data_IF_437484883521
#
_entry.id   IF_437484883521
#
_cell.length_a   1.000
_cell.length_b   1.000
_cell.length_c   1.000
_cell.angle_alpha   90.00
_cell.angle_beta   90.00
_cell.angle_gamma   90.00
#
_symmetry.space_group_name_H-M   'P 1'
#
loop_
_entity.id
_entity.type
_entity.pdbx_description
1 polymer ?
#
# COMPACT_ATOMS: atom_id res chain seq x y z
N UNK A 1 0.08 -18.34 13.68
CA UNK A 1 -0.77 -16.82 14.04
C UNK A 1 -0.21 -15.97 13.25
N UNK A 2 -1.12 -15.52 12.45
CA UNK A 2 -0.94 -14.75 11.36
C UNK A 2 -0.09 -13.17 11.46
N UNK A 3 1.14 -13.33 11.47
CA UNK A 3 1.83 -11.74 11.91
C UNK A 3 0.69 -10.72 11.20
N UNK A 4 1.15 -9.27 11.58
CA UNK A 4 0.01 -8.31 11.53
C UNK A 4 0.28 -7.83 9.81
N UNK A 5 1.87 -7.84 9.60
CA UNK A 5 1.88 -7.88 8.27
C UNK A 5 1.56 -8.70 7.18
N UNK A 6 1.15 -10.16 7.81
CA UNK A 6 0.33 -11.05 6.75
C UNK A 6 -1.26 -11.07 6.58
N UNK A 7 -2.06 -10.35 7.60
CA UNK A 7 -3.73 -9.71 7.79
C UNK A 7 -3.65 -8.93 6.85
N UNK A 8 -2.15 -7.50 6.38
CA UNK A 8 -2.27 -6.56 5.72
C UNK A 8 -1.87 -7.35 4.43
N UNK A 9 -1.24 -8.07 4.23
CA UNK A 9 -1.24 -8.97 2.69
C UNK A 9 -2.56 -9.18 2.44
N UNK A 10 -2.89 -10.25 2.89
CA UNK A 10 -4.04 -10.46 2.69
C UNK A 10 -5.34 -9.65 2.20
N UNK A 11 -5.40 -8.36 3.16
CA UNK A 11 -6.16 -7.52 2.59
C UNK A 11 -6.14 -6.96 2.13
N UNK A 12 -5.08 -6.42 1.16
CA UNK A 12 -4.56 -5.51 0.59
C UNK A 12 -4.55 -6.68 -1.14
N UNK A 13 -4.60 -8.16 -1.01
CA UNK A 13 -4.82 -8.91 -2.15
C UNK A 13 -6.12 -9.02 -2.31
N UNK A 14 -7.67 -8.81 -1.17
CA UNK A 14 -8.30 -8.63 -1.23
C UNK A 14 -9.34 -7.37 -2.03
N UNK A 15 -8.60 -6.34 -1.81
CA UNK A 15 -8.93 -5.32 -2.58
C UNK A 15 -8.42 -5.39 -4.17
N UNK A 16 -6.98 -5.84 -4.35
CA UNK A 16 -6.37 -6.34 -5.70
C UNK A 16 -7.77 -7.45 -6.80
N UNK A 17 -8.17 -8.82 -5.91
CA UNK A 17 -9.19 -9.14 -6.41
C UNK A 17 -10.39 -9.11 -6.31
N UNK A 18 -10.82 -7.68 -5.93
CA UNK A 18 -12.22 -7.16 -5.66
C UNK A 18 -12.60 -6.23 -6.59
N UNK A 19 -11.33 -5.96 -7.32
CA UNK A 19 -10.95 -4.81 -8.09
C UNK A 19 -11.03 -3.11 -8.20
N UNK A 20 -11.22 -3.59 -6.69
CA UNK A 20 -10.89 -1.74 -5.94
C UNK A 20 -10.40 -0.78 -6.12
N UNK A 21 -11.33 0.40 -6.84
CA UNK A 21 -11.29 1.32 -7.07
C UNK A 21 -10.25 2.76 -6.26
N UNK A 22 -8.98 2.34 -6.45
CA UNK A 22 -8.45 3.13 -5.11
C UNK A 22 -8.50 5.17 -5.87
N UNK A 23 -8.85 5.44 -4.33
CA UNK A 23 -9.33 7.10 -4.42
C UNK A 23 -7.74 7.58 -3.84
N UNK A 24 -7.53 9.09 -4.89
CA UNK A 24 -7.80 9.70 -5.54
C UNK A 24 -7.05 9.42 -6.99
N UNK A 25 -8.16 9.46 -8.20
CA UNK A 25 -7.59 9.15 -9.32
C UNK A 25 -7.90 7.63 -10.05
N UNK A 26 -8.84 7.15 -9.37
CA UNK A 26 -9.62 5.53 -9.92
C UNK A 26 -8.71 4.77 -10.43
N UNK A 27 -7.67 4.82 -9.38
CA UNK A 27 -6.38 3.50 -10.03
C UNK A 27 -6.90 2.11 -9.03
N UNK A 28 -6.62 1.31 -10.39
CA UNK A 28 -6.64 -0.39 -9.64
C UNK A 28 -5.00 -0.96 -9.78
N UNK A 29 -5.30 -2.12 -8.59
CA UNK A 29 -4.03 -2.54 -7.86
C UNK A 29 -3.37 -3.21 -9.16
N UNK A 30 -2.95 -3.48 -9.73
CA UNK A 30 -2.08 -4.21 -10.71
C UNK A 30 -1.35 -5.42 -10.11
N UNK A 31 -0.48 -5.36 -8.91
CA UNK A 31 0.20 -6.72 -8.84
C UNK A 31 0.33 -6.21 -6.73
N UNK A 32 0.16 -7.67 -5.78
CA UNK A 32 -0.08 -7.44 -4.43
C UNK A 32 1.49 -8.68 -4.50
N UNK A 33 2.44 -7.78 -3.78
CA UNK A 33 3.75 -9.29 -3.38
C UNK A 33 4.32 -9.13 -1.88
N UNK A 34 4.74 -9.95 -1.63
CA UNK A 34 5.48 -9.99 -0.57
C UNK A 34 6.66 -10.50 -0.36
N UNK A 35 7.72 -9.19 0.24
CA UNK A 35 8.71 -9.20 -0.34
C UNK A 35 9.47 -10.43 0.52
N UNK A 36 11.28 -10.72 0.30
CA UNK A 36 11.78 -11.13 1.07
C UNK A 36 11.71 -10.77 2.22
N UNK A 37 12.08 -9.16 2.58
CA UNK A 37 12.26 -8.30 3.51
C UNK A 37 11.08 -8.15 5.00
N UNK A 38 9.75 -9.21 4.45
CA UNK A 38 8.71 -8.89 4.93
C UNK A 38 7.81 -7.54 4.95
N UNK A 39 7.99 -7.28 3.34
CA UNK A 39 7.25 -6.08 2.82
C UNK A 39 6.00 -6.26 2.01
N UNK A 40 4.97 -5.67 2.14
CA UNK A 40 3.73 -5.82 1.34
C UNK A 40 4.04 -4.80 0.06
N UNK A 41 4.64 -5.15 -1.11
CA UNK A 41 4.68 -4.52 -2.41
C UNK A 41 3.32 -3.92 -2.71
N UNK A 42 3.22 -3.37 -3.57
CA UNK A 42 1.89 -2.61 -4.07
C UNK A 42 2.38 -2.19 -5.08
N UNK A 43 1.61 -2.49 -6.40
CA UNK A 43 2.04 -1.68 -7.92
C UNK A 43 0.42 -1.27 -8.34
N UNK A 44 0.52 -0.10 -8.61
CA UNK A 44 -0.65 0.19 -9.41
C UNK A 44 -0.05 0.75 -11.28
N UNK A 45 -0.67 1.36 -11.94
CA UNK A 45 -0.37 1.31 -12.92
C UNK A 45 0.36 2.35 -13.53
N UNK A 46 0.87 3.62 -12.81
CA UNK A 46 2.21 4.48 -12.65
C UNK A 46 2.73 4.45 -11.53
N UNK A 47 2.67 3.99 -10.38
CA UNK A 47 3.77 3.73 -9.67
C UNK A 47 3.76 2.08 -8.75
N UNK A 48 4.61 2.53 -7.55
CA UNK A 48 4.60 1.62 -6.80
C UNK A 48 4.56 1.86 -5.40
N UNK A 49 4.40 1.20 -4.13
CA UNK A 49 4.75 1.42 -3.19
C UNK A 49 4.96 0.23 -1.97
N UNK A 50 5.17 0.67 -1.00
CA UNK A 50 5.45 -0.72 0.20
C UNK A 50 5.07 -0.22 1.31
N UNK A 51 4.30 -1.71 1.64
CA UNK A 51 3.89 -1.40 2.81
C UNK A 51 4.41 -2.29 4.24
N UNK A 52 5.26 -1.81 5.78
CA UNK A 52 5.54 -2.35 6.50
C UNK A 52 5.27 -1.99 7.95
N UNK A 53 5.25 -3.27 8.76
CA UNK A 53 5.43 -2.43 9.96
C UNK A 53 6.35 -2.64 10.82
N UNK A 54 6.48 -1.40 11.94
CA UNK A 54 7.60 -1.18 12.29
C UNK A 54 7.38 -0.32 13.93
N UNK A 55 7.77 -1.13 14.69
CA UNK A 55 7.69 -0.51 15.96
C UNK A 55 6.04 -0.26 16.24
N UNK A 56 4.70 -1.05 15.81
CA UNK A 56 3.27 -0.72 15.99
C UNK A 56 2.65 0.07 14.71
N UNK A 57 3.62 0.61 14.17
CA UNK A 57 2.55 1.81 12.75
C UNK A 57 3.09 0.93 11.26
N UNK A 58 2.27 1.40 10.70
CA UNK A 58 2.32 1.12 9.47
C UNK A 58 2.80 1.80 8.49
N UNK A 59 4.02 1.38 8.40
CA UNK A 59 5.05 2.23 7.51
C UNK A 59 4.80 2.62 6.17
N UNK A 60 5.25 3.20 5.10
CA UNK A 60 4.75 3.58 3.67
C UNK A 60 5.72 4.05 3.00
N UNK A 61 6.47 3.53 2.24
CA UNK A 61 7.80 3.68 1.46
C UNK A 61 7.21 3.99 0.02
N UNK A 62 7.20 5.19 -0.99
CA UNK A 62 6.72 5.14 -2.00
C UNK A 62 7.90 4.57 -3.09
N UNK A 63 7.72 4.13 -4.79
CA UNK A 63 8.50 3.68 -5.19
C UNK A 63 8.17 4.13 -6.65
N UNK A 64 9.13 4.45 -8.14
CA UNK A 64 8.76 4.94 -9.34
C UNK A 64 8.84 3.60 -9.74
N UNK A 65 7.80 3.99 -10.91
CA UNK A 65 8.06 2.53 -11.86
C UNK A 65 9.38 2.84 -12.87
N UNK A 66 10.21 2.13 -13.48
CA UNK A 66 11.05 2.52 -14.86
C UNK A 66 10.23 3.32 -16.26
N UNK A 67 10.31 3.93 -16.56
CA UNK A 67 9.78 4.20 -18.17
C UNK A 67 8.24 4.83 -17.91
N UNK A 68 7.72 4.77 -16.55
CA UNK A 68 6.23 5.15 -16.37
C UNK A 68 6.33 6.39 -15.70
N UNK A 69 5.32 7.87 -16.02
CA UNK A 69 5.69 8.68 -15.94
C UNK A 69 4.31 8.90 -14.50
N UNK A 70 5.19 8.67 -13.44
CA UNK A 70 4.50 9.00 -11.91
C UNK A 70 3.81 9.98 -11.84
N UNK A 71 2.70 9.85 -10.98
CA UNK A 71 1.64 11.25 -10.53
C UNK A 71 2.67 12.18 -9.77
N UNK A 72 2.22 13.14 -9.56
CA UNK A 72 2.52 14.12 -8.10
C UNK A 72 2.88 13.15 -6.60
N UNK A 73 3.88 13.80 -6.34
CA UNK A 73 4.25 13.25 -4.76
C UNK A 73 2.49 13.45 -3.89
N UNK A 74 2.27 14.50 -3.56
CA UNK A 74 0.67 14.86 -2.78
C UNK A 74 -0.15 13.21 -3.61
N UNK A 75 -0.25 13.47 -5.31
CA UNK A 75 -1.12 12.30 -5.22
C UNK A 75 -0.56 10.68 -5.02
N UNK A 76 1.05 10.47 -4.95
CA UNK A 76 1.19 9.22 -4.79
C UNK A 76 0.40 8.73 -3.29
N UNK A 77 1.08 10.11 -2.12
CA UNK A 77 1.03 10.13 -1.12
C UNK A 77 -0.44 9.78 -0.80
N UNK A 78 -1.61 10.63 -1.17
CA UNK A 78 -3.11 10.42 -0.78
C UNK A 78 -3.66 9.00 -1.01
N UNK A 79 -2.92 8.70 -2.04
CA UNK A 79 -3.48 7.52 -2.43
C UNK A 79 -3.05 6.06 -1.79
N UNK A 80 -1.72 6.04 -1.02
CA UNK A 80 -1.15 5.60 -0.27
C UNK A 80 -1.78 5.57 1.07
N UNK A 81 -2.02 6.63 1.82
CA UNK A 81 -3.21 6.95 3.02
C UNK A 81 -4.16 6.40 2.74
N UNK A 82 -4.64 6.28 1.19
CA UNK A 82 -6.01 5.59 1.45
C UNK A 82 -6.37 4.36 1.73
N UNK A 83 -5.42 3.92 0.80
CA UNK A 83 -4.92 2.15 1.00
C UNK A 83 -4.71 2.09 2.33
N UNK A 84 -4.03 2.51 3.28
CA UNK A 84 -3.72 2.51 4.34
C UNK A 84 -4.79 2.61 5.26
N UNK A 85 -5.42 3.83 5.24
CA UNK A 85 -7.11 3.67 6.02
C UNK A 85 -8.08 2.38 5.65
N UNK A 86 -7.64 2.07 4.65
CA UNK A 86 -8.90 0.56 4.08
C UNK A 86 -8.11 -0.16 4.77
N UNK A 87 -7.07 -0.43 5.03
CA UNK A 87 -6.50 -1.80 5.75
C UNK A 87 -6.73 -1.30 7.16
N UNK A 88 -6.36 -0.74 7.42
CA UNK A 88 -6.11 -0.21 9.15
C UNK A 88 -7.87 -0.31 9.97
N UNK A 89 -8.70 0.17 8.83
CA UNK A 89 -10.01 0.33 9.56
C UNK A 89 -10.91 -1.58 9.84
N UNK A 90 -9.45 -2.73 8.93
CA UNK A 90 -10.29 -3.90 8.91
C UNK A 90 -9.22 -4.87 9.65
N UNK A 91 -7.84 -4.46 9.84
CA UNK A 91 -7.10 -4.71 10.35
C UNK A 91 -6.64 -4.64 12.51
N UNK A 92 -7.11 -3.44 12.51
CA UNK A 92 -7.30 -2.69 13.61
C UNK A 92 -6.02 -1.44 13.78
N UNK A 93 -6.74 -0.49 14.65
CA UNK A 93 -6.22 0.55 14.77
C UNK A 93 -4.54 1.01 15.03
N UNK A 94 -4.22 0.38 13.64
CA UNK A 94 -2.58 0.90 13.53
C UNK A 94 -2.37 2.20 12.76
N UNK A 95 -2.25 3.24 13.57
CA UNK A 95 -0.98 4.48 13.20
C UNK A 95 -0.20 4.39 11.95
N UNK A 96 -0.82 5.29 10.93
CA UNK A 96 0.10 5.47 9.61
C UNK A 96 0.90 5.96 9.53
N UNK A 97 2.15 5.90 9.20
CA UNK A 97 3.44 6.96 9.39
C UNK A 97 3.90 6.58 7.95
N UNK A 98 3.97 7.63 6.97
CA UNK A 98 4.13 8.04 5.47
C UNK A 98 5.62 8.57 5.37
N UNK A 99 7.13 7.46 5.32
CA UNK A 99 8.49 7.57 5.29
C UNK A 99 8.51 8.58 3.98
N UNK A 100 8.59 10.21 4.64
CA UNK A 100 9.65 10.05 3.06
C UNK A 100 10.87 9.55 2.20
N UNK A 101 10.82 9.44 1.26
CA UNK A 101 11.95 8.73 0.76
C UNK A 101 12.99 9.21 0.88
#
# INVERSE_FOLDING_TARGET
>A
MDTTIEKIYKRVRQLWNDEYELNPGHRVIQSVEMTANGRVKVELLDFQFFLSVEDEHLTTALGVIPHVEAPSEETMNAIVVHVAELVKNLTGDLPVEVIPA
#
